data_IF_162813992620
#
_entry.id   IF_162813992620
#
_cell.length_a   1.000
_cell.length_b   1.000
_cell.length_c   1.000
_cell.angle_alpha   90.00
_cell.angle_beta   90.00
_cell.angle_gamma   90.00
#
_symmetry.space_group_name_H-M   'P 1'
#
loop_
_entity.id
_entity.type
_entity.pdbx_description
1 polymer ?
#
# COMPACT_ATOMS: atom_id res chain seq x y z
N UNK A 1 -43.25 72.99 12.03
CA UNK A 1 -42.72 71.38 11.06
C UNK A 1 -41.45 71.33 11.91
N UNK A 2 -41.13 70.54 13.04
CA UNK A 2 -40.09 69.81 13.26
C UNK A 2 -39.87 68.80 12.44
N UNK A 3 -38.40 68.81 12.08
CA UNK A 3 -37.52 67.63 11.62
C UNK A 3 -36.88 66.81 12.22
N UNK A 4 -37.43 65.52 12.42
CA UNK A 4 -36.56 64.18 12.99
C UNK A 4 -35.66 63.58 12.39
N UNK A 5 -34.57 63.89 12.36
CA UNK A 5 -33.40 63.13 11.74
C UNK A 5 -32.98 61.75 12.95
N UNK A 6 -33.22 60.83 11.88
CA UNK A 6 -33.28 59.78 12.73
C UNK A 6 -31.63 59.07 12.07
N UNK A 7 -30.96 59.10 13.35
CA UNK A 7 -29.56 58.62 12.78
C UNK A 7 -29.42 57.31 13.26
N UNK A 8 -29.08 56.33 12.18
CA UNK A 8 -29.28 54.64 12.02
C UNK A 8 -27.37 54.61 11.98
N UNK A 9 -27.40 54.10 13.10
CA UNK A 9 -26.07 53.40 13.97
C UNK A 9 -25.68 51.98 13.24
N UNK A 10 -24.93 52.18 12.26
CA UNK A 10 -24.59 50.77 11.63
C UNK A 10 -23.44 49.89 12.70
N UNK A 11 -24.52 49.61 13.28
CA UNK A 11 -22.99 48.61 13.89
C UNK A 11 -22.09 47.80 13.06
N UNK A 12 -21.11 48.07 12.37
CA UNK A 12 -20.65 46.71 11.58
C UNK A 12 -19.54 45.62 12.90
N UNK A 13 -20.71 44.71 13.04
CA UNK A 13 -20.05 43.81 14.03
C UNK A 13 -19.01 43.05 13.02
N UNK A 14 -17.71 43.80 13.06
CA UNK A 14 -16.39 42.81 12.77
C UNK A 14 -16.46 41.95 13.28
N UNK A 15 -16.79 40.68 12.65
CA UNK A 15 -16.29 39.55 13.88
C UNK A 15 -15.25 38.79 12.71
N UNK A 16 -13.98 39.57 13.33
CA UNK A 16 -12.61 38.94 12.92
C UNK A 16 -12.49 37.76 13.65
N UNK A 17 -13.05 36.36 12.96
CA UNK A 17 -12.37 35.62 13.22
C UNK A 17 -11.13 35.26 13.38
N UNK A 18 -10.86 35.25 14.60
CA UNK A 18 -9.26 34.62 15.45
C UNK A 18 -9.39 33.12 15.08
N UNK A 19 -8.99 32.92 13.64
CA UNK A 19 -7.84 31.17 13.26
C UNK A 19 -7.21 31.30 15.09
N UNK A 20 -7.85 30.56 15.61
CA UNK A 20 -6.53 29.82 16.70
C UNK A 20 -5.72 29.42 15.96
N UNK A 21 -4.37 29.78 15.69
CA UNK A 21 -3.58 29.76 15.33
C UNK A 21 -2.93 29.00 16.44
N UNK A 22 -3.02 27.61 16.70
CA UNK A 22 -1.90 27.29 17.64
C UNK A 22 -0.52 27.31 16.91
N UNK A 23 0.43 27.90 17.92
CA UNK A 23 1.17 27.97 17.91
C UNK A 23 1.49 26.58 18.72
N UNK A 24 1.93 25.68 17.77
CA UNK A 24 2.88 24.41 18.29
C UNK A 24 3.91 25.08 18.67
N UNK A 25 4.53 24.76 20.32
CA UNK A 25 5.89 24.74 21.08
C UNK A 25 6.80 24.59 20.01
N UNK A 26 6.73 23.94 19.41
CA UNK A 26 7.60 23.35 18.23
C UNK A 26 7.14 23.29 17.02
N UNK A 27 7.99 23.75 15.95
CA UNK A 27 7.77 23.35 14.45
C UNK A 27 8.73 22.68 14.38
N UNK A 28 7.91 21.78 12.86
CA UNK A 28 8.31 20.75 12.40
C UNK A 28 10.22 20.63 12.10
N UNK A 29 10.85 21.65 12.03
CA UNK A 29 12.15 22.00 11.81
C UNK A 29 12.79 21.56 13.53
N UNK A 30 12.35 21.56 14.31
CA UNK A 30 12.69 21.49 15.60
C UNK A 30 12.95 19.69 15.53
N UNK A 31 12.20 19.12 15.27
CA UNK A 31 12.29 17.57 15.32
C UNK A 31 13.89 17.08 14.53
N UNK A 32 14.36 16.32 14.78
CA UNK A 32 15.15 15.43 13.92
C UNK A 32 15.28 14.05 14.43
N UNK A 33 15.44 13.50 13.61
CA UNK A 33 15.62 11.90 13.97
C UNK A 33 16.73 11.18 13.55
N UNK A 34 17.34 10.26 14.52
CA UNK A 34 18.61 9.24 13.64
C UNK A 34 18.14 8.09 13.96
N UNK A 35 18.10 7.47 12.82
CA UNK A 35 18.04 5.61 12.56
C UNK A 35 19.10 5.40 12.77
N UNK A 36 19.25 3.85 13.00
CA UNK A 36 20.26 2.92 12.96
C UNK A 36 19.91 1.68 13.34
N UNK A 37 20.72 0.56 12.45
CA UNK A 37 19.99 -0.66 12.13
C UNK A 37 20.79 -1.89 12.68
N UNK A 38 20.45 -2.75 13.21
CA UNK A 38 21.03 -4.21 13.34
C UNK A 38 20.72 -5.28 12.68
N UNK A 39 21.65 -5.88 12.15
CA UNK A 39 21.73 -6.91 11.30
C UNK A 39 22.01 -8.36 11.68
N UNK A 40 21.16 -9.15 11.07
CA UNK A 40 21.97 -10.75 11.66
C UNK A 40 22.80 -11.06 10.88
N UNK A 41 23.50 -12.37 11.10
CA UNK A 41 24.56 -13.01 10.56
C UNK A 41 24.57 -12.84 8.83
N UNK A 42 23.16 -12.93 8.56
CA UNK A 42 22.65 -12.88 6.77
C UNK A 42 22.97 -11.20 6.05
N UNK A 43 22.55 -10.43 7.14
CA UNK A 43 23.07 -9.02 6.76
C UNK A 43 21.85 -8.27 6.66
N UNK A 44 20.68 -8.95 7.27
CA UNK A 44 19.38 -8.50 7.19
C UNK A 44 19.15 -7.57 8.10
N UNK A 45 18.30 -6.90 8.16
CA UNK A 45 17.80 -5.85 9.38
C UNK A 45 16.71 -6.39 10.09
N UNK A 46 17.22 -6.78 11.43
CA UNK A 46 16.08 -7.67 12.25
C UNK A 46 16.05 -5.80 13.40
N UNK A 47 16.19 -5.08 13.91
CA UNK A 47 16.12 -4.02 15.23
C UNK A 47 16.07 -2.82 14.31
N UNK A 48 14.84 -2.26 14.35
CA UNK A 48 15.58 -0.36 14.37
C UNK A 48 15.50 0.76 15.57
N UNK A 49 16.65 1.14 15.47
CA UNK A 49 16.77 2.31 16.72
C UNK A 49 16.45 3.61 16.43
N UNK A 50 15.55 4.27 16.78
CA UNK A 50 15.45 5.28 16.43
C UNK A 50 15.92 6.46 18.03
N UNK A 51 16.19 7.44 17.80
CA UNK A 51 16.28 8.51 18.43
C UNK A 51 15.53 9.87 18.36
N UNK A 52 14.75 10.06 18.48
CA UNK A 52 13.96 11.71 18.20
C UNK A 52 14.63 12.38 19.21
N UNK A 53 14.89 13.61 18.67
CA UNK A 53 15.44 14.96 19.24
C UNK A 53 14.38 16.15 18.91
N UNK A 54 14.87 17.37 19.60
CA UNK A 54 14.02 18.41 20.02
C UNK A 54 14.99 19.52 19.90
N UNK A 55 15.55 20.45 18.90
CA UNK A 55 16.74 20.85 18.69
C UNK A 55 18.08 20.30 18.96
N UNK A 56 19.05 20.51 20.00
CA UNK A 56 20.04 19.76 20.46
C UNK A 56 19.57 18.82 21.12
N UNK A 57 18.33 18.44 21.75
CA UNK A 57 18.53 17.45 22.99
C UNK A 57 17.99 16.25 23.11
N UNK A 58 18.35 14.99 23.37
CA UNK A 58 17.76 13.52 23.18
C UNK A 58 16.28 13.71 23.71
N UNK A 59 15.39 13.92 23.23
CA UNK A 59 13.72 13.52 23.71
C UNK A 59 13.63 12.14 23.91
N UNK A 60 13.62 11.02 23.20
CA UNK A 60 13.38 9.88 23.26
C UNK A 60 14.09 9.14 22.28
N UNK A 61 14.42 7.93 23.03
CA UNK A 61 14.71 6.37 22.45
C UNK A 61 13.72 4.61 22.00
N UNK A 62 13.62 4.94 21.09
CA UNK A 62 12.89 3.86 20.59
C UNK A 62 12.97 2.81 20.10
N UNK A 63 12.99 1.26 19.85
CA UNK A 63 13.69 0.03 19.46
C UNK A 63 12.33 -0.50 18.72
N UNK A 64 12.14 -1.17 17.67
CA UNK A 64 11.29 -1.66 17.09
C UNK A 64 12.50 -3.22 16.56
N UNK A 65 11.16 -4.07 16.40
CA UNK A 65 11.47 -5.31 15.72
C UNK A 65 10.88 -5.35 14.27
N UNK A 66 11.50 -5.70 13.27
CA UNK A 66 11.27 -6.05 12.31
C UNK A 66 11.32 -7.30 11.51
N UNK A 67 9.56 -7.62 11.38
CA UNK A 67 8.65 -8.71 11.35
C UNK A 67 9.41 -9.84 10.86
N UNK A 68 10.10 -9.35 9.26
CA UNK A 68 10.66 -10.40 8.53
C UNK A 68 11.63 -9.19 8.03
N UNK A 69 12.99 -10.04 8.76
CA UNK A 69 14.47 -9.72 8.25
C UNK A 69 14.48 -9.42 6.55
N UNK A 70 14.89 -7.64 6.38
CA UNK A 70 15.09 -7.27 5.22
C UNK A 70 16.44 -6.65 4.98
N UNK A 71 16.57 -6.85 3.74
CA UNK A 71 17.95 -6.16 3.64
C UNK A 71 17.50 -4.17 3.58
N UNK A 72 16.52 -3.88 3.39
CA UNK A 72 15.95 -2.31 3.33
C UNK A 72 15.12 -2.27 4.32
N UNK A 73 14.86 -0.85 4.86
CA UNK A 73 13.69 -1.01 5.55
C UNK A 73 13.09 1.06 4.91
N UNK A 74 11.76 1.20 4.84
CA UNK A 74 11.62 2.34 4.20
C UNK A 74 11.57 3.48 4.68
N UNK A 75 11.33 4.83 4.31
CA UNK A 75 11.09 6.36 4.72
C UNK A 75 10.38 6.17 6.21
N UNK A 76 11.53 7.25 6.70
CA UNK A 76 10.31 7.82 7.69
C UNK A 76 9.52 8.98 7.36
N UNK A 77 7.99 9.16 7.79
CA UNK A 77 7.67 10.69 7.24
C UNK A 77 7.16 11.33 8.39
N UNK A 78 6.39 12.55 8.15
CA UNK A 78 5.91 13.03 9.51
C UNK A 78 4.41 13.56 9.18
N UNK A 79 3.45 12.87 9.37
CA UNK A 79 1.88 12.53 8.92
C UNK A 79 1.40 13.49 10.17
N UNK A 80 0.37 14.25 10.64
CA UNK A 80 -0.35 14.88 11.93
C UNK A 80 -1.22 12.57 12.06
N UNK A 81 -0.67 12.16 12.32
CA UNK A 81 -1.37 11.01 12.96
C UNK A 81 -2.69 10.41 13.81
N UNK A 82 -2.79 11.61 14.46
CA UNK A 82 -3.68 11.91 16.02
C UNK A 82 -4.94 12.76 15.49
N UNK A 83 -4.24 13.55 14.28
CA UNK A 83 -5.05 15.11 13.91
C UNK A 83 -5.48 15.97 14.95
N UNK A 84 -4.39 16.11 15.84
CA UNK A 84 -3.91 16.94 17.38
C UNK A 84 -3.56 18.39 16.54
N UNK A 85 -2.99 18.54 15.45
CA UNK A 85 -2.50 19.16 14.43
C UNK A 85 -0.62 19.61 14.83
N UNK A 86 -0.22 18.78 15.75
CA UNK A 86 1.60 18.41 15.65
C UNK A 86 1.80 17.23 14.69
N UNK A 87 3.08 17.51 13.89
CA UNK A 87 3.77 16.60 13.51
C UNK A 87 3.92 15.28 14.66
N UNK A 88 3.13 13.93 14.07
CA UNK A 88 3.60 12.67 14.37
C UNK A 88 5.09 12.10 13.60
N UNK A 89 5.14 10.93 13.90
CA UNK A 89 6.06 10.24 12.76
C UNK A 89 5.25 8.23 12.74
N UNK A 90 5.38 8.34 11.20
CA UNK A 90 5.35 7.61 10.62
C UNK A 90 6.36 6.28 10.25
N UNK A 91 7.06 5.15 10.53
CA UNK A 91 8.17 4.76 10.46
C UNK A 91 7.92 3.34 9.49
N UNK A 92 8.37 3.22 8.05
CA UNK A 92 7.71 2.08 7.53
C UNK A 92 8.86 1.50 7.81
N UNK A 93 8.94 -0.04 8.45
CA UNK A 93 9.93 -1.18 8.60
C UNK A 93 9.82 -2.07 7.81
N UNK A 94 9.31 -2.19 6.18
CA UNK A 94 9.43 -3.05 5.29
C UNK A 94 8.39 -4.33 5.64
N UNK A 95 8.47 -5.02 4.48
CA UNK A 95 7.35 -5.92 4.37
C UNK A 95 7.01 -7.13 5.51
N UNK A 96 5.97 -6.93 5.80
CA UNK A 96 5.57 -8.11 7.11
C UNK A 96 5.22 -9.34 7.09
N UNK A 97 4.93 -9.72 5.45
CA UNK A 97 5.00 -11.00 5.38
C UNK A 97 3.35 -11.33 4.69
N UNK A 98 2.91 -12.36 3.91
CA UNK A 98 1.59 -12.39 3.44
C UNK A 98 1.47 -12.62 1.52
N UNK A 99 0.74 -12.05 1.41
CA UNK A 99 0.25 -11.74 -0.25
C UNK A 99 -0.26 -10.68 -0.86
N UNK A 100 -0.33 -9.50 -0.06
CA UNK A 100 -0.53 -8.23 -0.40
C UNK A 100 1.11 -7.27 0.16
N UNK A 101 0.78 -6.09 -0.46
CA UNK A 101 1.38 -5.09 0.16
C UNK A 101 1.69 -4.78 1.67
N UNK A 102 1.71 -6.09 2.53
CA UNK A 102 1.16 -5.89 3.49
C UNK A 102 3.12 -5.17 4.64
N UNK A 103 2.91 -3.95 4.41
CA UNK A 103 3.93 -3.58 5.58
C UNK A 103 4.21 -3.02 6.62
N UNK A 104 4.89 -3.43 7.47
CA UNK A 104 5.15 -2.99 8.64
C UNK A 104 5.30 -1.17 8.97
N UNK A 105 4.51 -0.97 9.46
CA UNK A 105 4.85 0.63 10.35
C UNK A 105 4.45 0.51 11.54
N UNK A 106 5.24 1.59 12.20
CA UNK A 106 5.21 2.27 13.98
C UNK A 106 5.22 3.25 13.66
N UNK A 107 3.97 4.18 14.64
CA UNK A 107 4.21 5.55 15.35
C UNK A 107 4.68 5.64 16.08
N UNK A 108 5.01 7.22 16.02
CA UNK A 108 5.33 7.86 17.35
C UNK A 108 4.52 9.33 17.08
N UNK A 109 3.56 9.40 18.67
CA UNK A 109 2.92 10.50 18.52
C UNK A 109 3.33 11.61 19.33
N UNK A 110 3.71 12.65 19.04
CA UNK A 110 3.98 14.14 19.78
C UNK A 110 3.26 14.00 20.96
N UNK A 111 3.70 13.96 22.03
CA UNK A 111 2.82 14.69 23.34
C UNK A 111 3.19 15.69 23.42
N UNK A 112 2.18 17.13 22.98
CA UNK A 112 3.09 18.59 23.67
C UNK A 112 2.93 18.22 25.08
N UNK A 113 1.92 17.87 26.24
CA UNK A 113 2.02 18.29 27.48
C UNK A 113 3.20 17.41 28.22
N UNK A 114 3.87 16.47 27.23
CA UNK A 114 5.10 15.64 28.04
C UNK A 114 6.19 16.19 27.56
N UNK A 115 5.81 16.93 26.22
CA UNK A 115 7.20 17.24 25.80
C UNK A 115 8.23 15.79 25.41
N UNK A 116 7.05 15.31 24.66
CA UNK A 116 8.17 13.73 24.32
C UNK A 116 7.67 12.62 23.35
N UNK A 117 7.88 12.18 22.04
CA UNK A 117 7.31 10.84 21.39
C UNK A 117 6.38 10.00 22.41
N UNK A 118 5.64 9.38 22.02
CA UNK A 118 4.90 8.09 23.07
C UNK A 118 5.00 6.96 21.97
N UNK A 119 4.52 6.33 21.77
CA UNK A 119 3.97 4.79 21.29
C UNK A 119 3.06 4.37 20.65
N UNK A 120 1.87 4.59 19.89
CA UNK A 120 0.38 4.78 20.50
C UNK A 120 -0.01 2.90 19.95
N UNK A 121 -0.76 2.49 20.94
CA UNK A 121 -1.96 1.50 20.86
C UNK A 121 -2.23 1.24 19.51
N UNK A 122 -2.35 -0.54 18.87
CA UNK A 122 -3.17 -0.87 17.80
C UNK A 122 -2.19 -0.18 16.05
N UNK A 123 -1.42 0.51 16.52
CA UNK A 123 -0.78 1.21 14.98
C UNK A 123 -0.01 0.21 14.04
N UNK A 124 0.78 -0.70 14.51
CA UNK A 124 1.55 -0.96 14.22
C UNK A 124 0.95 -2.77 13.83
N UNK A 125 -0.59 -2.58 14.22
CA UNK A 125 -1.24 -4.17 13.49
C UNK A 125 -1.64 -3.42 12.24
N UNK A 126 -1.71 -2.20 11.69
CA UNK A 126 -1.99 -1.51 10.64
C UNK A 126 -0.86 -1.62 9.36
N UNK A 127 -1.16 -2.34 7.99
CA UNK A 127 -0.53 -1.97 7.27
C UNK A 127 -0.85 -1.08 5.99
N UNK A 128 0.19 -0.53 5.63
CA UNK A 128 0.20 0.70 4.82
C UNK A 128 -0.44 1.52 5.16
N UNK A 129 -0.78 1.84 6.34
CA UNK A 129 -1.65 3.15 6.76
C UNK A 129 -2.08 4.43 5.49
N UNK A 130 -2.85 5.12 5.56
CA UNK A 130 -3.40 6.12 4.92
C UNK A 130 -3.90 7.01 5.65
N UNK A 131 -3.90 8.64 5.61
CA UNK A 131 -4.79 9.50 6.08
C UNK A 131 -5.69 10.17 6.04
N UNK A 132 -6.83 10.45 5.83
CA UNK A 132 -7.65 11.31 5.75
C UNK A 132 -8.07 12.56 7.07
N UNK A 133 -7.57 13.58 6.79
CA UNK A 133 -7.49 14.70 7.67
C UNK A 133 -8.55 15.26 7.97
N UNK A 134 -9.11 15.05 7.15
CA UNK A 134 -10.65 15.73 6.79
C UNK A 134 -11.68 15.43 7.69
N UNK A 135 -11.21 13.81 7.04
CA UNK A 135 -12.33 13.05 8.38
C UNK A 135 -12.07 12.40 9.51
N UNK A 136 -10.69 12.84 10.00
CA UNK A 136 -10.07 11.97 10.84
C UNK A 136 -10.02 10.81 11.11
N UNK A 137 -9.80 10.16 10.06
CA UNK A 137 -9.56 8.37 10.21
C UNK A 137 -8.02 8.69 9.45
N UNK A 138 -7.85 6.99 9.52
CA UNK A 138 -7.02 6.49 9.44
C UNK A 138 -7.34 5.38 8.45
N UNK A 139 -6.82 4.79 7.40
CA UNK A 139 -7.44 3.44 6.48
C UNK A 139 -6.50 2.80 6.27
N UNK A 140 -7.01 1.54 5.90
CA UNK A 140 -5.95 1.25 5.20
C UNK A 140 -6.68 0.04 3.80
N UNK A 141 -6.23 -0.01 2.44
CA UNK A 141 -6.97 -0.82 1.67
C UNK A 141 -6.26 -2.01 1.27
N UNK A 142 -6.34 -3.17 1.70
CA UNK A 142 -5.24 -4.71 1.55
C UNK A 142 -5.46 -5.43 0.56
N UNK A 143 -5.18 -6.47 -0.46
CA UNK A 143 -5.43 -7.36 -1.15
C UNK A 143 -6.09 -8.48 -0.14
N UNK A 144 -7.42 -8.89 -0.28
CA UNK A 144 -7.91 -9.87 0.26
C UNK A 144 -7.98 -11.18 -0.90
N UNK A 145 -7.28 -11.09 -1.97
CA UNK A 145 -6.77 -12.16 -2.91
C UNK A 145 -7.24 -11.43 -4.50
N UNK A 146 -7.07 -12.07 -5.42
CA UNK A 146 -7.12 -11.46 -6.98
C UNK A 146 -8.03 -10.66 -7.02
N UNK A 147 -9.03 -10.78 -6.77
CA UNK A 147 -10.34 -10.43 -7.13
C UNK A 147 -11.40 -9.46 -5.99
N UNK A 148 -10.44 -9.33 -4.73
CA UNK A 148 -10.87 -8.59 -3.76
C UNK A 148 -9.94 -7.36 -2.98
N UNK A 149 -10.60 -6.70 -2.40
CA UNK A 149 -9.94 -5.37 -1.73
C UNK A 149 -10.79 -5.26 -0.23
N UNK A 150 -10.05 -5.06 0.80
CA UNK A 150 -10.65 -4.95 2.00
C UNK A 150 -10.36 -3.92 2.22
N UNK A 151 -10.71 -2.31 2.86
CA UNK A 151 -10.37 -1.25 3.35
C UNK A 151 -11.25 -0.87 4.70
N UNK A 152 -10.21 -0.80 5.27
CA UNK A 152 -10.61 -1.09 6.82
C UNK A 152 -10.08 0.52 7.55
N UNK A 153 -11.25 1.00 7.97
CA UNK A 153 -11.00 2.56 8.87
C UNK A 153 -11.07 2.39 10.12
N UNK A 154 -9.82 3.26 10.41
CA UNK A 154 -9.49 3.39 12.45
C UNK A 154 -10.14 4.65 12.70
N UNK A 155 -10.20 4.75 13.82
CA UNK A 155 -10.44 5.43 14.76
C UNK A 155 -9.88 5.70 16.48
N UNK A 156 -9.14 6.97 16.65
CA UNK A 156 -8.85 7.21 18.11
C UNK A 156 -9.73 7.02 19.13
N UNK A 157 -9.83 5.65 20.02
CA UNK A 157 -10.20 6.16 21.65
C UNK A 157 -9.50 6.28 22.61
N UNK A 158 -9.23 7.67 22.64
CA UNK A 158 -7.88 7.77 23.74
C UNK A 158 -6.20 7.77 22.91
N UNK A 159 -5.60 7.00 23.92
CA UNK A 159 -4.56 6.72 22.97
C UNK A 159 -4.26 5.59 22.04
N UNK A 160 -5.64 4.98 21.86
CA UNK A 160 -5.66 3.45 21.47
C UNK A 160 -5.87 3.46 19.85
N UNK A 161 -5.66 3.42 18.84
CA UNK A 161 -6.19 3.25 17.32
C UNK A 161 -6.99 2.03 17.21
N UNK A 162 -8.40 2.39 17.00
CA UNK A 162 -9.44 0.82 16.66
C UNK A 162 -9.99 1.14 15.85
N UNK A 163 -9.82 -0.53 14.64
CA UNK A 163 -11.00 -0.71 14.08
C UNK A 163 -12.86 -0.10 14.27
N UNK A 164 -13.19 -0.03 13.10
CA UNK A 164 -14.42 1.14 13.87
C UNK A 164 -15.46 0.29 12.16
N UNK A 165 -14.88 0.29 11.09
CA UNK A 165 -15.40 -0.17 9.89
C UNK A 165 -14.54 -0.85 9.19
N UNK A 166 -15.18 -2.03 8.34
CA UNK A 166 -14.33 -2.62 7.22
C UNK A 166 -14.98 -2.95 6.03
N UNK A 167 -14.72 -2.53 5.40
CA UNK A 167 -15.53 -2.52 3.77
C UNK A 167 -14.75 -3.28 2.67
N UNK A 168 -15.79 -4.84 2.48
CA UNK A 168 -15.22 -5.41 1.68
C UNK A 168 -15.65 -4.95 -0.06
N UNK A 169 -14.78 -4.99 -1.16
CA UNK A 169 -15.09 -5.10 -2.58
C UNK A 169 -14.95 -6.32 -2.83
N UNK A 170 -15.23 -6.72 -4.21
CA UNK A 170 -14.79 -7.22 -5.00
C UNK A 170 -14.93 -6.58 -6.38
N UNK A 171 -13.99 -7.07 -7.42
CA UNK A 171 -13.69 -6.74 -8.60
C UNK A 171 -15.19 -7.78 -9.10
N UNK A 172 -16.51 -7.14 -9.68
CA UNK A 172 -17.36 -7.72 -10.23
C UNK A 172 -17.14 -8.65 -11.45
N UNK A 173 -16.87 -10.12 -11.20
CA UNK A 173 -16.13 -10.91 -12.30
C UNK A 173 -17.50 -10.39 -13.64
N UNK A 174 -18.59 -10.00 -13.57
CA UNK A 174 -19.54 -9.80 -14.53
C UNK A 174 -19.00 -8.41 -15.80
N UNK A 175 -18.53 -7.30 -14.60
CA UNK A 175 -18.01 -5.94 -15.17
C UNK A 175 -16.80 -5.87 -15.77
N UNK A 176 -16.10 -7.17 -15.92
CA UNK A 176 -14.64 -6.93 -16.31
C UNK A 176 -14.66 -8.40 -17.62
N UNK A 177 -16.05 -8.33 -18.06
CA UNK A 177 -16.30 -9.46 -19.06
C UNK A 177 -15.82 -8.71 -20.40
N UNK A 178 -15.62 -7.29 -20.31
CA UNK A 178 -15.21 -6.41 -21.67
C UNK A 178 -13.97 -6.24 -21.24
N UNK A 179 -13.37 -6.75 -22.39
CA UNK A 179 -11.72 -6.76 -22.25
C UNK A 179 -11.60 -5.90 -23.50
N UNK A 180 -12.97 -5.22 -24.09
CA UNK A 180 -12.64 -4.63 -25.81
C UNK A 180 -11.23 -3.52 -25.36
N UNK A 181 -11.60 -2.51 -24.46
CA UNK A 181 -10.95 -1.12 -23.22
C UNK A 181 -9.58 -2.03 -23.40
N UNK A 182 -9.37 -2.59 -23.03
CA UNK A 182 -7.84 -3.36 -22.58
C UNK A 182 -7.33 -3.70 -24.26
N UNK A 183 -7.36 -3.77 -25.37
CA UNK A 183 -6.76 -4.15 -26.26
C UNK A 183 -6.03 -3.25 -27.27
N UNK A 184 -5.93 -2.28 -26.70
CA UNK A 184 -5.18 -1.02 -27.11
C UNK A 184 -4.28 -0.48 -26.27
N UNK A 185 -4.19 -1.11 -24.42
CA UNK A 185 -3.12 -0.82 -23.84
C UNK A 185 -1.85 -1.30 -23.87
N UNK A 186 -0.90 -0.90 -23.38
CA UNK A 186 0.62 -2.03 -23.51
C UNK A 186 0.68 -2.92 -22.88
N UNK A 187 1.19 -3.81 -23.72
CA UNK A 187 1.20 -5.60 -23.09
C UNK A 187 2.71 -5.34 -22.25
N UNK A 188 2.43 -5.98 -21.41
CA UNK A 188 3.73 -6.20 -20.56
C UNK A 188 3.99 -7.97 -20.24
N UNK A 189 4.91 -8.36 -20.81
CA UNK A 189 5.64 -9.49 -20.91
C UNK A 189 6.77 -9.87 -20.64
N UNK A 190 6.44 -11.26 -19.22
CA UNK A 190 7.47 -11.33 -18.03
C UNK A 190 8.37 -13.04 -19.10
N UNK A 191 9.07 -12.98 -19.77
CA UNK A 191 9.75 -14.65 -19.71
C UNK A 191 10.85 -14.85 -18.58
N UNK A 192 9.99 -15.90 -17.76
CA UNK A 192 10.53 -16.38 -16.57
C UNK A 192 10.74 -17.79 -15.90
N UNK A 193 10.89 -18.16 -15.07
CA UNK A 193 10.71 -19.70 -14.68
C UNK A 193 10.34 -19.79 -13.20
N UNK A 194 9.52 -21.12 -12.80
CA UNK A 194 9.16 -21.30 -11.34
C UNK A 194 10.54 -22.07 -11.04
N UNK A 195 10.56 -21.52 -9.95
CA UNK A 195 11.48 -22.13 -8.99
C UNK A 195 13.19 -22.20 -9.64
N UNK A 196 13.22 -21.38 -10.81
CA UNK A 196 14.87 -21.40 -11.68
C UNK A 196 14.40 -22.78 -12.21
N UNK A 197 13.50 -23.22 -13.13
CA UNK A 197 13.40 -25.08 -13.50
C UNK A 197 12.21 -24.57 -14.65
N UNK A 198 11.14 -24.50 -14.18
CA UNK A 198 9.67 -24.36 -15.26
C UNK A 198 9.58 -23.02 -15.70
N UNK A 199 9.97 -23.02 -17.62
CA UNK A 199 9.42 -21.96 -18.42
C UNK A 199 8.39 -21.49 -18.62
N UNK A 200 8.31 -19.77 -17.73
CA UNK A 200 6.82 -19.46 -18.63
C UNK A 200 6.57 -18.27 -18.68
N UNK A 201 5.77 -18.20 -19.97
CA UNK A 201 5.39 -16.94 -20.12
C UNK A 201 4.04 -16.05 -19.58
N UNK A 202 4.55 -14.71 -19.27
CA UNK A 202 3.13 -13.82 -18.53
C UNK A 202 3.05 -12.96 -19.15
N UNK A 203 1.92 -12.93 -20.39
CA UNK A 203 1.75 -11.39 -20.93
C UNK A 203 0.06 -11.16 -20.52
N UNK A 204 0.25 -9.61 -20.29
CA UNK A 204 -1.00 -8.85 -19.65
C UNK A 204 -1.05 -7.41 -19.72
N UNK A 205 -2.22 -6.90 -19.79
CA UNK A 205 -2.66 -5.24 -20.15
C UNK A 205 -3.06 -4.78 -18.57
N UNK A 206 -2.76 -3.45 -18.49
CA UNK A 206 -3.09 -3.11 -17.04
C UNK A 206 -3.90 -1.86 -17.56
N UNK A 207 -5.27 -1.35 -17.12
CA UNK A 207 -5.97 -0.23 -17.05
C UNK A 207 -5.85 0.69 -16.27
N UNK A 208 -6.28 1.57 -16.31
CA UNK A 208 -6.09 3.10 -15.32
C UNK A 208 -6.37 2.51 -13.94
N UNK A 209 -7.72 1.60 -13.63
CA UNK A 209 -8.16 1.88 -12.44
C UNK A 209 -7.79 0.17 -11.95
N UNK A 210 -6.46 0.22 -12.63
CA UNK A 210 -5.44 -0.98 -11.97
C UNK A 210 -6.08 -2.31 -12.48
N UNK A 211 -7.01 -3.11 -12.74
CA UNK A 211 -7.54 -3.64 -13.58
C UNK A 211 -6.19 -4.71 -14.48
N UNK A 212 -6.57 -5.70 -14.27
CA UNK A 212 -5.31 -6.49 -15.07
C UNK A 212 -5.40 -7.65 -15.74
N UNK A 213 -5.46 -8.24 -16.89
CA UNK A 213 -5.98 -9.34 -17.57
C UNK A 213 -4.88 -9.48 -18.72
N UNK A 214 -5.30 -11.41 -18.79
CA UNK A 214 -3.82 -11.81 -19.77
C UNK A 214 -3.97 -13.13 -19.86
N UNK A 215 -2.51 -13.76 -20.17
CA UNK A 215 -2.27 -15.27 -20.16
C UNK A 215 -0.62 -14.78 -19.12
N UNK A 216 -0.97 -16.86 -19.08
CA UNK A 216 0.10 -17.33 -18.63
C UNK A 216 0.18 -18.48 -19.64
N UNK A 217 1.43 -18.91 -20.09
CA UNK A 217 1.68 -19.64 -21.17
C UNK A 217 2.97 -20.78 -20.55
N UNK A 218 2.57 -22.05 -20.54
CA UNK A 218 4.01 -22.90 -20.09
C UNK A 218 4.39 -23.78 -21.38
N UNK A 219 5.34 -23.33 -21.62
CA UNK A 219 5.92 -23.93 -23.26
C UNK A 219 6.21 -25.14 -23.59
N UNK A 220 6.76 -25.68 -21.78
CA UNK A 220 6.91 -27.56 -21.43
C UNK A 220 6.01 -28.08 -21.32
N UNK A 221 4.49 -27.56 -21.54
CA UNK A 221 3.58 -28.34 -21.20
C UNK A 221 2.89 -29.43 -22.03
N UNK A 222 2.39 -30.27 -21.49
CA UNK A 222 2.19 -31.45 -22.41
C UNK A 222 1.57 -31.13 -23.68
N UNK A 223 0.56 -30.31 -23.38
CA UNK A 223 -0.49 -29.67 -24.42
C UNK A 223 -0.03 -27.67 -24.12
N UNK A 224 0.34 -27.60 -24.53
CA UNK A 224 0.91 -26.42 -24.57
C UNK A 224 -0.05 -25.36 -25.02
N UNK A 225 -1.25 -24.63 -24.01
CA UNK A 225 -2.08 -23.58 -24.42
C UNK A 225 -2.08 -22.40 -23.10
N UNK A 226 -2.12 -21.26 -23.88
CA UNK A 226 -2.67 -19.76 -22.96
C UNK A 226 -3.50 -20.29 -21.77
N UNK A 227 -3.50 -20.22 -20.65
CA UNK A 227 -4.27 -19.86 -19.24
C UNK A 227 -4.34 -18.24 -19.21
N UNK A 228 -6.13 -17.93 -18.61
CA UNK A 228 -6.00 -16.60 -18.60
C UNK A 228 -6.01 -16.05 -17.32
N UNK A 229 -5.45 -15.07 -17.30
CA UNK A 229 -4.77 -14.43 -16.03
C UNK A 229 -5.91 -13.57 -15.76
N UNK A 230 -6.02 -12.68 -14.17
CA UNK A 230 -7.51 -11.85 -14.18
C UNK A 230 -6.95 -11.52 -12.90
N UNK A 231 -7.28 -10.01 -12.25
CA UNK A 231 -6.81 -9.83 -11.39
C UNK A 231 -6.50 -8.11 -11.02
N UNK A 232 -5.65 -7.56 -9.73
CA UNK A 232 -5.79 -6.22 -10.06
C UNK A 232 -4.60 -5.51 -9.46
N UNK A 233 -4.10 -4.64 -10.03
CA UNK A 233 -2.43 -4.06 -9.70
C UNK A 233 -3.20 -2.95 -8.24
N UNK A 234 -2.56 -3.13 -7.06
CA UNK A 234 -2.68 -1.92 -6.42
C UNK A 234 -0.84 -2.36 -5.56
N UNK A 235 0.00 -1.62 -6.44
CA UNK A 235 1.46 -2.01 -6.09
C UNK A 235 1.79 -3.47 -6.34
N UNK A 236 1.22 -3.96 -5.97
CA UNK A 236 1.44 -5.22 -6.58
C UNK A 236 0.57 -5.62 -7.21
N UNK A 237 0.84 -6.72 -8.41
CA UNK A 237 -0.14 -7.59 -9.65
C UNK A 237 -0.36 -8.70 -9.26
N UNK A 238 -1.93 -8.51 -8.10
CA UNK A 238 -2.21 -10.08 -7.50
C UNK A 238 -3.45 -10.76 -8.74
N UNK A 239 -2.81 -11.91 -9.37
CA UNK A 239 -3.55 -12.49 -10.68
C UNK A 239 -4.11 -14.15 -10.52
N UNK A 240 -5.37 -14.08 -10.98
CA UNK A 240 -5.42 -15.48 -10.60
C UNK A 240 -5.71 -15.99 -11.92
N UNK A 241 -5.36 -17.45 -12.26
CA UNK A 241 -5.03 -18.46 -13.08
C UNK A 241 -6.17 -19.13 -13.24
N UNK A 242 -6.61 -19.00 -13.74
CA UNK A 242 -7.94 -19.84 -14.60
C UNK A 242 -8.29 -20.72 -15.60
N UNK A 243 -8.73 -21.74 -15.99
CA UNK A 243 -9.14 -22.54 -17.01
C UNK A 243 -10.30 -22.29 -17.42
N UNK A 244 -10.46 -22.41 -19.02
CA UNK A 244 -12.39 -22.04 -19.40
C UNK A 244 -13.21 -22.66 -18.59
N UNK A 245 -13.16 -23.34 -18.03
CA UNK A 245 -14.75 -24.10 -17.14
C UNK A 245 -14.61 -23.72 -15.59
N UNK A 246 -13.85 -22.43 -15.01
CA UNK A 246 -13.79 -21.41 -14.28
C UNK A 246 -12.82 -21.81 -12.91
N UNK A 247 -12.27 -22.74 -13.46
CA UNK A 247 -11.27 -23.58 -12.63
C UNK A 247 -10.24 -22.66 -12.19
N UNK A 248 -9.69 -22.28 -10.97
CA UNK A 248 -8.55 -22.09 -10.37
C UNK A 248 -7.36 -22.43 -10.56
N UNK A 249 -6.17 -22.65 -11.05
CA UNK A 249 -4.90 -23.39 -11.10
C UNK A 249 -4.03 -22.58 -10.61
N UNK A 250 -4.07 -21.46 -10.28
CA UNK A 250 -2.84 -20.96 -9.91
C UNK A 250 -3.06 -19.04 -9.76
N UNK A 251 -2.26 -18.90 -8.36
CA UNK A 251 -2.44 -17.38 -7.96
C UNK A 251 -1.01 -16.92 -8.31
N UNK A 252 -0.96 -15.77 -8.65
CA UNK A 252 0.54 -15.26 -9.26
C UNK A 252 0.21 -13.98 -7.95
N UNK A 253 1.27 -13.69 -7.47
CA UNK A 253 1.73 -12.73 -6.96
C UNK A 253 3.01 -11.65 -7.71
N UNK A 254 2.62 -10.74 -8.17
CA UNK A 254 4.02 -10.26 -9.72
C UNK A 254 4.57 -8.34 -8.69
N UNK A 255 5.68 -8.07 -8.78
CA UNK A 255 6.31 -6.80 -7.85
C UNK A 255 6.92 -6.51 -8.65
N UNK A 256 7.04 -5.27 -9.15
CA UNK A 256 7.92 -4.46 -9.92
C UNK A 256 8.57 -3.52 -9.11
N UNK A 257 9.94 -3.17 -9.02
CA UNK A 257 10.24 -2.19 -8.06
C UNK A 257 10.65 -0.88 -9.15
N UNK A 258 11.39 0.33 -8.20
CA UNK A 258 11.32 1.39 -9.46
C UNK A 258 12.30 1.56 -10.58
N UNK A 259 13.59 0.53 -10.44
CA UNK A 259 14.59 0.18 -10.85
C UNK A 259 14.18 -0.96 -12.42
N UNK A 260 12.66 -0.95 -12.10
CA UNK A 260 12.15 -2.06 -13.17
C UNK A 260 12.64 -3.42 -12.74
N UNK A 261 13.23 -3.85 -11.89
CA UNK A 261 13.34 -5.37 -11.60
C UNK A 261 11.97 -5.72 -10.68
N UNK A 262 11.63 -6.70 -11.71
CA UNK A 262 10.59 -8.03 -11.60
C UNK A 262 10.85 -8.93 -10.53
N UNK A 263 9.77 -9.42 -9.59
CA UNK A 263 9.81 -10.21 -8.84
C UNK A 263 8.39 -11.15 -8.33
N UNK A 264 8.65 -12.32 -7.88
CA UNK A 264 6.94 -12.69 -7.41
C UNK A 264 6.95 -14.19 -7.16
N UNK A 265 5.64 -14.63 -7.13
CA UNK A 265 5.10 -15.97 -6.70
C UNK A 265 4.59 -16.68 -7.63
N UNK A 266 3.86 -17.71 -7.43
CA UNK A 266 3.12 -18.71 -8.06
C UNK A 266 2.53 -19.46 -7.03
N UNK A 267 1.42 -19.61 -6.71
CA UNK A 267 1.09 -20.70 -5.59
C UNK A 267 -0.23 -21.24 -6.33
N UNK A 268 -0.28 -22.64 -6.11
CA UNK A 268 -1.22 -23.84 -5.75
C UNK A 268 -2.34 -23.86 -4.41
N UNK A 269 -3.38 -23.16 -5.61
CA UNK A 269 -5.05 -22.89 -4.62
C UNK A 269 -5.04 -23.99 -3.87
N UNK A 270 -5.38 -25.35 -3.92
CA UNK A 270 -4.85 -26.79 -3.41
C UNK A 270 -4.46 -27.24 -2.66
N UNK A 271 -3.10 -27.37 -3.13
CA UNK A 271 -1.74 -27.78 -2.04
C UNK A 271 -1.23 -26.38 -1.42
N UNK A 272 -1.34 -25.15 -1.72
CA UNK A 272 -1.03 -24.25 -0.91
C UNK A 272 0.64 -24.06 -1.63
N UNK A 273 1.55 -24.83 -2.45
CA UNK A 273 2.65 -24.98 -2.65
C UNK A 273 3.22 -23.69 -3.12
N UNK A 274 3.61 -23.10 -2.69
CA UNK A 274 5.02 -21.62 -3.55
C UNK A 274 5.77 -21.99 -3.86
N UNK A 275 6.25 -21.32 -4.99
CA UNK A 275 6.55 -21.30 -6.28
C UNK A 275 7.56 -20.10 -6.96
N UNK A 276 8.78 -19.81 -6.30
CA UNK A 276 9.20 -18.10 -6.69
C UNK A 276 8.98 -18.34 -8.32
N UNK A 277 9.04 -16.97 -8.83
CA UNK A 277 9.11 -16.68 -10.00
C UNK A 277 10.58 -16.12 -10.35
N UNK A 278 11.31 -16.48 -11.18
CA UNK A 278 13.09 -16.04 -11.23
C UNK A 278 13.30 -15.99 -12.49
N UNK A 279 14.63 -15.76 -13.18
CA UNK A 279 14.88 -15.31 -14.31
C UNK A 279 14.21 -14.53 -14.83
N UNK A 280 13.43 -13.19 -14.58
CA UNK A 280 12.55 -12.64 -15.32
C UNK A 280 13.04 -11.52 -16.43
N UNK A 281 12.61 -11.71 -17.63
CA UNK A 281 12.86 -11.13 -18.30
C UNK A 281 11.86 -10.12 -19.28
N UNK A 282 11.81 -9.03 -19.01
CA UNK A 282 10.52 -8.14 -19.20
C UNK A 282 10.92 -7.32 -20.65
N UNK A 283 9.63 -7.64 -21.14
CA UNK A 283 9.62 -6.73 -22.54
C UNK A 283 7.97 -6.09 -22.99
N UNK A 284 7.78 -5.42 -23.97
CA UNK A 284 6.53 -5.26 -24.42
C UNK A 284 6.73 -6.12 -25.73
N UNK A 285 6.82 -7.28 -26.10
CA UNK A 285 6.66 -7.83 -27.50
C UNK A 285 5.57 -8.80 -27.14
N UNK A 286 5.11 -8.66 -27.76
CA UNK A 286 3.69 -9.66 -28.06
C UNK A 286 3.66 -10.70 -28.59
N UNK A 287 3.54 -12.22 -27.76
CA UNK A 287 3.88 -13.47 -27.76
C UNK A 287 2.92 -13.29 -29.45
N UNK A 288 3.48 -14.19 -29.99
CA UNK A 288 2.83 -14.83 -31.21
C UNK A 288 1.60 -15.77 -31.29
N UNK A 289 1.46 -16.38 -29.95
CA UNK A 289 0.36 -17.12 -29.15
C UNK A 289 -0.96 -16.11 -28.77
N UNK A 290 -0.65 -14.66 -28.34
CA UNK A 290 -1.45 -13.26 -27.82
C UNK A 290 -1.81 -12.94 -28.84
N UNK A 291 -3.09 -13.58 -29.26
CA UNK A 291 -4.30 -12.63 -30.09
C UNK A 291 -5.44 -12.48 -29.27
N UNK A 292 -5.68 -10.82 -30.18
CA UNK A 292 -6.47 -10.28 -29.51
C UNK A 292 -8.07 -11.22 -29.87
N UNK A 293 -8.34 -12.37 -30.35
CA UNK A 293 -9.65 -13.21 -30.59
C UNK A 293 -9.20 -14.11 -28.73
N UNK A 294 -8.11 -14.21 -27.72
CA UNK A 294 -8.80 -14.92 -26.62
C UNK A 294 -9.66 -14.12 -25.67
N UNK A 295 -9.39 -12.52 -25.72
CA UNK A 295 -10.42 -11.69 -24.72
C UNK A 295 -11.43 -11.74 -25.47
N UNK A 296 -12.43 -12.29 -26.21
CA UNK A 296 -13.92 -12.65 -26.95
C UNK A 296 -14.11 -13.50 -26.75
N UNK A 297 -13.47 -14.73 -26.70
CA UNK A 297 -13.74 -16.28 -26.39
C UNK A 297 -14.44 -16.30 -24.46
#
# INVERSE_FOLDING_TARGET
MRRVSVLVVLCLCLVAGVKAQKSSLYERKDFSFKMTTEKDSDGKIRTVKLHACVGSNAVSNFTFKVVVPTEDIGEITEPDINFDGYPDVDINLGYKGGFSNNVQHEALLWNQKKHCFEVPEGYSDIGEPQFDGEKKVIFTTLSAGPDARVTTYYRWQGSTLCEYLSDTWKIDDDKVTDFSDMLNLPLFRLDAKLNGRTPVIIAFQKNEDGVVAGYIYYPRAKNPAPIMIKGIFDGIYDLRERLPDGTTTGYLSLKCDKDQNWSGAWANPVTHKSLEITDIIFSHEVPKWFTKSLFLE
#
